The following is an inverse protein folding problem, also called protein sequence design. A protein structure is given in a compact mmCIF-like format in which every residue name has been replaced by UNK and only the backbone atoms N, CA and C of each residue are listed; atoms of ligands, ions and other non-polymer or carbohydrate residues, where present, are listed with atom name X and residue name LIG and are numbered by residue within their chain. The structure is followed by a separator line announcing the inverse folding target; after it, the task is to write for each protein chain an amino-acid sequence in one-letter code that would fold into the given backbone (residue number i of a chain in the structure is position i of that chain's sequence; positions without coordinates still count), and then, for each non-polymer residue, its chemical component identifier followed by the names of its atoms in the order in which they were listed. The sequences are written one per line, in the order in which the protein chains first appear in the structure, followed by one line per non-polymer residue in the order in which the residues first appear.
data_IF_100830146677
#
_entry.id   IF_100830146677
#
_cell.length_a   1.000
_cell.length_b   1.000
_cell.length_c   1.000
_cell.angle_alpha   90.00
_cell.angle_beta   90.00
_cell.angle_gamma   90.00
#
_symmetry.space_group_name_H-M   'P 1'
#
loop_
_entity.id
_entity.type
_entity.pdbx_description
1 polymer ?
#
# COMPACT_ATOMS: atom_id res chain seq x y z
N UNK A 1 17.96 16.01 8.88
CA UNK A 1 17.00 15.31 9.81
C UNK A 1 17.11 14.32 8.76
N UNK A 2 16.85 13.13 8.75
CA UNK A 2 16.37 12.07 8.00
C UNK A 2 15.36 11.69 7.81
N UNK A 3 13.93 11.84 7.13
CA UNK A 3 12.74 11.78 6.86
C UNK A 3 12.72 10.27 6.94
N UNK A 4 11.95 9.96 8.16
CA UNK A 4 11.52 8.09 8.35
C UNK A 4 10.63 7.82 7.11
N UNK A 5 11.18 6.69 6.61
CA UNK A 5 10.52 5.85 5.61
C UNK A 5 10.11 5.12 6.04
N UNK A 6 8.53 4.45 5.55
CA UNK A 6 7.68 3.01 6.27
C UNK A 6 7.67 2.42 4.67
N UNK A 7 7.51 1.44 5.00
CA UNK A 7 7.22 0.43 3.56
C UNK A 7 5.73 -0.44 4.40
N UNK A 8 4.94 -0.47 3.48
CA UNK A 8 3.88 -0.56 3.32
C UNK A 8 3.11 -1.83 1.97
N UNK A 9 2.41 -2.75 2.25
CA UNK A 9 2.26 -4.11 1.72
C UNK A 9 0.52 -3.78 2.07
N UNK A 10 -0.29 -3.43 0.92
CA UNK A 10 -1.75 -3.91 0.78
C UNK A 10 -1.90 -5.26 0.67
N UNK A 11 -2.71 -6.58 1.00
CA UNK A 11 -3.04 -7.25 1.06
C UNK A 11 -4.37 -7.60 1.20
N UNK A 12 -5.27 -8.78 0.31
CA UNK A 12 -6.37 -9.27 0.53
C UNK A 12 -7.05 -9.85 -0.59
N UNK A 13 -8.02 -10.33 -0.67
CA UNK A 13 -8.46 -10.98 -1.77
C UNK A 13 -8.44 -10.24 -3.09
N UNK A 14 -8.74 -10.89 -4.26
CA UNK A 14 -9.66 -10.03 -5.48
C UNK A 14 -10.61 -10.00 -4.96
N UNK A 15 -11.27 -8.57 -6.30
CA UNK A 15 -12.00 -7.25 -6.08
C UNK A 15 -12.17 -6.55 -4.97
N UNK A 16 -11.55 -6.83 -3.51
CA UNK A 16 -12.22 -6.17 -1.90
C UNK A 16 -11.75 -4.71 -2.55
N UNK A 17 -11.27 -4.26 -3.25
CA UNK A 17 -11.06 -2.68 -3.61
C UNK A 17 -9.46 -1.65 -3.09
N UNK A 18 -8.63 -3.15 -3.12
CA UNK A 18 -7.04 -2.86 -2.72
C UNK A 18 -6.59 -1.89 -3.16
N UNK A 19 -6.83 -1.83 -4.89
CA UNK A 19 -6.14 -0.71 -5.91
C UNK A 19 -6.66 0.55 -5.44
N UNK A 20 -8.28 0.30 -5.79
CA UNK A 20 -9.42 1.49 -5.25
C UNK A 20 -8.78 2.34 -4.07
N UNK A 21 -8.58 1.82 -2.86
CA UNK A 21 -8.39 2.17 -1.96
C UNK A 21 -6.72 3.04 -2.05
N UNK A 22 -5.76 2.42 -2.60
CA UNK A 22 -4.33 2.88 -2.34
C UNK A 22 -4.44 3.81 -3.46
N UNK A 23 -5.02 4.04 -4.74
CA UNK A 23 -4.91 5.03 -5.57
C UNK A 23 -5.93 6.19 -5.01
N UNK A 24 -7.32 6.24 -4.24
CA UNK A 24 -7.71 7.17 -3.64
C UNK A 24 -6.70 7.73 -2.46
N UNK A 25 -6.16 7.27 -1.88
CA UNK A 25 -5.02 7.30 -0.74
C UNK A 25 -3.84 8.05 -1.62
N UNK A 26 -2.77 7.67 -2.18
CA UNK A 26 -1.88 8.57 -2.79
C UNK A 26 -2.46 9.31 -4.02
N UNK A 27 -3.10 9.29 -5.19
CA UNK A 27 -3.40 10.39 -6.23
C UNK A 27 -4.72 11.00 -5.91
N UNK A 28 -5.43 10.75 -4.94
CA UNK A 28 -6.91 11.55 -4.57
C UNK A 28 -7.78 11.21 -6.31
N UNK A 29 -7.74 9.89 -6.94
CA UNK A 29 -8.11 9.45 -7.48
C UNK A 29 -9.11 8.12 -7.60
N UNK A 30 -10.37 7.77 -7.72
CA UNK A 30 -11.38 6.95 -7.83
C UNK A 30 -10.96 6.25 -8.87
N UNK A 31 -10.78 4.69 -8.98
CA UNK A 31 -10.57 3.67 -9.86
C UNK A 31 -12.18 3.13 -10.26
N UNK A 32 -13.04 3.84 -11.27
CA UNK A 32 -14.40 3.17 -11.62
C UNK A 32 -14.31 1.59 -12.25
N UNK A 33 -13.32 1.36 -12.77
CA UNK A 33 -13.53 0.10 -13.62
C UNK A 33 -12.20 -0.42 -12.99
N UNK A 34 -12.63 -1.67 -12.37
CA UNK A 34 -11.54 -2.79 -12.04
C UNK A 34 -11.04 -3.91 -13.32
N UNK A 35 -9.44 -2.97 -13.13
CA UNK A 35 -8.55 -4.23 -14.26
C UNK A 35 -7.69 -4.61 -12.55
N UNK A 36 -7.50 -6.07 -12.93
CA UNK A 36 -6.75 -6.76 -12.12
C UNK A 36 -4.96 -6.02 -11.83
N UNK A 37 -4.83 -5.85 -10.86
CA UNK A 37 -3.34 -5.30 -10.59
C UNK A 37 -2.70 -6.22 -10.54
N UNK A 38 -1.78 -5.79 -11.10
CA UNK A 38 -0.40 -7.63 -11.10
C UNK A 38 0.39 -6.89 -9.87
N UNK A 39 1.21 -6.01 -9.94
CA UNK A 39 1.32 -5.17 -8.89
C UNK A 39 1.85 -4.05 -9.01
N UNK A 40 1.87 -2.74 -8.10
CA UNK A 40 2.08 -1.25 -8.56
C UNK A 40 2.49 -0.94 -6.77
N UNK A 41 4.02 -0.37 -7.20
CA UNK A 41 4.53 0.96 -5.84
C UNK A 41 4.14 2.15 -5.90
N UNK A 42 3.83 2.57 -5.20
CA UNK A 42 3.40 4.12 -4.68
C UNK A 42 4.28 4.83 -3.73
N UNK A 43 4.55 6.22 -4.14
CA UNK A 43 5.60 6.95 -2.91
C UNK A 43 4.63 8.15 -2.56
N UNK A 44 4.58 8.08 -1.20
CA UNK A 44 3.91 9.85 -0.75
C UNK A 44 4.31 9.78 0.76
N UNK A 45 4.49 11.41 0.64
CA UNK A 45 4.84 12.05 1.59
C UNK A 45 3.76 12.67 2.56
N UNK A 46 3.58 12.78 3.50
CA UNK A 46 2.25 12.60 4.48
C UNK A 46 3.16 13.43 5.82
N UNK A 47 2.91 14.20 6.68
CA UNK A 47 2.51 14.36 7.96
C UNK A 47 1.43 13.58 9.06
N UNK A 48 2.45 13.24 9.68
CA UNK A 48 1.70 12.09 10.94
C UNK A 48 1.87 12.62 12.27
N UNK A 49 0.65 13.16 13.44
CA UNK A 49 1.59 13.69 14.46
C UNK A 49 2.79 15.10 14.62
N UNK A 50 2.87 15.38 13.22
CA UNK A 50 3.85 16.91 13.44
C UNK A 50 4.77 16.27 12.59
N UNK A 51 5.22 15.03 12.18
CA UNK A 51 6.38 14.68 11.28
C UNK A 51 6.15 14.29 9.81
N UNK A 52 6.95 15.04 9.27
CA UNK A 52 7.12 14.30 7.73
C UNK A 52 7.85 12.96 7.69
N UNK A 53 6.86 12.00 7.46
CA UNK A 53 7.65 10.64 6.68
C UNK A 53 7.14 10.59 5.27
N UNK A 54 8.03 9.39 5.05
CA UNK A 54 7.62 8.93 3.45
C UNK A 54 7.17 7.97 3.74
N UNK A 55 5.65 7.44 2.95
CA UNK A 55 5.35 5.92 2.32
C UNK A 55 5.77 5.58 1.25
N UNK A 56 6.39 4.15 1.41
CA UNK A 56 6.59 3.68 0.36
C UNK A 56 5.26 2.37 0.59
N UNK A 57 4.59 2.13 -0.54
CA UNK A 57 3.03 1.23 -0.58
C UNK A 57 3.38 0.53 -1.96
N UNK A 58 3.49 -0.53 -1.48
CA UNK A 58 3.06 -2.11 -2.48
C UNK A 58 1.67 -2.22 -2.59
N UNK A 59 0.57 -2.20 -3.92
CA UNK A 59 -0.55 -2.34 -4.01
C UNK A 59 -0.31 -3.86 -4.35
N UNK A 60 -0.89 -4.58 -4.52
CA UNK A 60 -0.50 -6.95 -4.80
C UNK A 60 -2.18 -6.53 -5.66
N UNK A 61 -1.79 -7.93 -6.26
CA UNK A 61 -2.40 -8.34 -7.32
C UNK A 61 -3.47 -9.33 -6.08
N UNK A 62 -5.05 -9.31 -5.95
CA UNK A 62 -5.18 -10.33 -4.58
C UNK A 62 -4.66 -11.78 -5.32
N UNK A 63 -4.06 -12.16 -3.89
CA UNK A 63 -3.65 -13.70 -4.34
C UNK A 63 -3.78 -14.48 -3.19
N UNK A 64 -4.05 -15.31 -3.20
CA UNK A 64 -5.02 -16.39 -2.13
C UNK A 64 -3.30 -16.92 -1.28
N UNK A 65 -2.20 -16.46 -1.97
CA UNK A 65 -0.94 -17.05 -1.32
C UNK A 65 0.19 -15.80 -0.97
N UNK A 66 -0.11 -15.50 0.18
CA UNK A 66 0.61 -14.47 1.50
C UNK A 66 1.42 -15.37 1.82
N UNK A 67 1.54 -16.17 1.75
CA UNK A 67 3.43 -17.65 1.96
C UNK A 67 4.67 -16.75 1.51
N UNK A 68 4.19 -15.85 -0.05
CA UNK A 68 6.10 -15.83 -0.44
C UNK A 68 6.52 -14.46 -0.06
N UNK A 69 5.58 -13.76 0.56
CA UNK A 69 6.22 -12.46 0.77
C UNK A 69 7.23 -12.52 2.35
N UNK A 70 8.36 -12.67 2.04
CA UNK A 70 9.39 -11.88 2.83
C UNK A 70 9.36 -10.65 3.61
N UNK A 71 7.97 -10.50 4.22
CA UNK A 71 7.59 -9.07 5.05
C UNK A 71 8.98 -8.96 6.39
N UNK A 72 9.51 -8.25 6.37
CA UNK A 72 10.65 -7.45 7.23
C UNK A 72 9.87 -6.66 8.50
N UNK A 73 9.82 -7.93 9.66
CA UNK A 73 9.51 -7.36 10.91
C UNK A 73 9.31 -5.57 11.21
N UNK A 74 9.98 -5.26 10.25
CA UNK A 74 9.25 -3.34 10.33
C UNK A 74 7.73 -3.16 9.88
N UNK A 75 7.47 -3.85 9.28
CA UNK A 75 6.00 -4.18 8.61
C UNK A 75 5.08 -4.41 9.82
N UNK A 76 3.87 -3.31 10.04
CA UNK A 76 2.87 -3.36 10.97
C UNK A 76 1.77 -4.04 10.02
N UNK A 77 1.19 -5.15 9.97
CA UNK A 77 -0.09 -5.96 9.47
C UNK A 77 -0.66 -5.69 10.35
N UNK A 78 -2.10 -4.54 10.63
CA UNK A 78 -3.03 -4.10 11.33
C UNK A 78 -4.18 -5.57 10.82
N UNK A 79 -4.73 -6.26 11.86
CA UNK A 79 -5.50 -7.33 11.28
C UNK A 79 -7.01 -6.12 10.78
#
# INVERSE_FOLDING_TARGET
MSQREYHIVVLGSGGVGKSCLTAQFVQNVWIESYDPTIEDSYRKAIEVDGRHVILEILDTAGTEQFSKFNIPKSVRTTR
#
